data_IF_210280628387
#
_entry.id   IF_210280628387
#
_cell.length_a   1.000
_cell.length_b   1.000
_cell.length_c   1.000
_cell.angle_alpha   90.00
_cell.angle_beta   90.00
_cell.angle_gamma   90.00
#
_symmetry.space_group_name_H-M   'P 1'
#
loop_
_entity.id
_entity.type
_entity.pdbx_description
1 polymer ?
#
# COMPACT_ATOMS: atom_id res chain seq x y z
N UNK A 1 -7.04 -0.19 -20.20
CA UNK A 1 -6.07 -0.73 -19.53
C UNK A 1 -6.62 -2.06 -18.98
N UNK A 2 -5.54 -3.30 -19.19
CA UNK A 2 -5.84 -4.38 -18.99
C UNK A 2 -5.79 -5.09 -17.36
N UNK A 3 -6.54 -4.88 -16.28
CA UNK A 3 -6.51 -5.43 -14.93
C UNK A 3 -6.54 -6.61 -14.63
N UNK A 4 -7.47 -7.12 -15.63
CA UNK A 4 -7.86 -8.60 -15.15
C UNK A 4 -7.30 -9.34 -14.36
N UNK A 5 -5.84 -8.97 -14.96
CA UNK A 5 -4.53 -10.15 -14.48
C UNK A 5 -3.86 -10.02 -13.43
N UNK A 6 -3.86 -8.70 -12.58
CA UNK A 6 -3.22 -8.45 -11.98
C UNK A 6 -4.08 -7.31 -10.91
N UNK A 7 -5.43 -7.05 -10.81
CA UNK A 7 -6.11 -6.54 -9.95
C UNK A 7 -7.71 -6.87 -10.33
N UNK A 8 -8.02 -7.65 -9.10
CA UNK A 8 -9.70 -7.33 -8.94
C UNK A 8 -10.28 -6.05 -9.49
N UNK A 9 -11.30 -6.22 -9.70
CA UNK A 9 -12.04 -5.47 -10.67
C UNK A 9 -12.58 -4.89 -9.35
N UNK A 10 -13.21 -5.72 -8.41
CA UNK A 10 -13.81 -5.04 -7.07
C UNK A 10 -12.92 -3.97 -6.34
N UNK A 11 -11.18 -5.07 -5.95
CA UNK A 11 -10.58 -3.73 -5.76
C UNK A 11 -10.35 -1.93 -5.68
N UNK A 12 -10.00 -2.52 -7.40
CA UNK A 12 -10.07 -1.23 -8.42
C UNK A 12 -11.44 -0.24 -8.27
N UNK A 13 -12.73 -0.76 -8.36
CA UNK A 13 -13.68 -0.21 -8.32
C UNK A 13 -13.95 0.39 -7.05
N UNK A 14 -13.39 0.03 -5.82
CA UNK A 14 -13.27 0.54 -4.54
C UNK A 14 -12.36 1.31 -4.45
N UNK A 15 -11.18 1.33 -4.78
CA UNK A 15 -10.01 2.43 -5.22
C UNK A 15 -10.23 3.80 -5.53
N UNK A 16 -11.11 3.45 -6.92
CA UNK A 16 -11.93 4.26 -7.52
C UNK A 16 -12.45 5.27 -6.98
N UNK A 17 -13.44 4.61 -6.59
CA UNK A 17 -14.63 5.30 -5.95
C UNK A 17 -14.12 6.41 -4.81
N UNK A 18 -13.44 5.61 -3.85
CA UNK A 18 -12.82 6.15 -2.15
C UNK A 18 -11.54 7.37 -2.56
N UNK A 19 -11.07 6.98 -4.28
CA UNK A 19 -10.32 8.56 -4.21
C UNK A 19 -10.78 9.55 -4.68
N UNK A 20 -12.35 9.90 -5.37
CA UNK A 20 -12.87 11.01 -5.53
C UNK A 20 -13.25 11.78 -4.62
N UNK A 21 -13.56 11.72 -3.41
CA UNK A 21 -13.87 12.09 -2.36
C UNK A 21 -12.24 12.60 -1.37
N UNK A 22 -11.05 12.37 -2.12
CA UNK A 22 -9.87 12.71 -0.93
C UNK A 22 -9.12 13.98 -1.55
N UNK A 23 -8.85 14.55 -1.25
CA UNK A 23 -8.25 16.44 -1.29
C UNK A 23 -6.80 15.71 -1.76
N UNK A 24 -6.55 14.86 -2.77
CA UNK A 24 -5.19 15.04 -3.65
C UNK A 24 -5.13 15.63 -4.87
N UNK A 25 -3.68 15.84 -4.35
CA UNK A 25 -3.26 16.95 -5.94
C UNK A 25 -2.92 16.20 -6.74
N UNK A 26 -2.43 15.00 -7.34
CA UNK A 26 -1.94 14.21 -7.87
C UNK A 26 -2.84 13.18 -7.99
N UNK A 27 -3.24 13.09 -9.07
CA UNK A 27 -4.42 11.83 -9.57
C UNK A 27 -4.08 11.18 -10.64
N UNK A 28 -3.23 10.84 -10.91
CA UNK A 28 -2.71 10.23 -12.33
C UNK A 28 -1.70 8.75 -11.93
N UNK A 29 -0.64 9.53 -10.76
CA UNK A 29 -0.56 7.98 -10.46
C UNK A 29 -1.64 7.31 -8.76
N UNK A 30 -1.35 5.82 -8.99
CA UNK A 30 -2.29 4.93 -7.43
C UNK A 30 -1.41 4.10 -7.70
N UNK A 31 -1.42 4.22 -6.59
CA UNK A 31 -0.81 2.39 -5.90
C UNK A 31 -1.96 1.36 -5.26
N UNK A 32 -1.92 0.24 -5.69
CA UNK A 32 -3.43 -0.63 -4.79
C UNK A 32 -2.53 -1.60 -4.22
N UNK A 33 -3.03 -1.84 -2.97
CA UNK A 33 -2.05 -3.15 -1.94
C UNK A 33 -3.21 -3.74 -1.57
N UNK A 34 -3.57 -4.83 -2.69
CA UNK A 34 -4.80 -5.95 -1.98
C UNK A 34 -4.23 -6.73 -0.76
N UNK A 35 -4.55 -6.62 0.48
CA UNK A 35 -4.40 -7.43 1.53
C UNK A 35 -4.99 -8.32 1.40
N UNK A 36 -6.16 -8.96 0.76
CA UNK A 36 -7.07 -10.38 0.41
C UNK A 36 -6.19 -11.36 -0.13
N UNK A 37 -5.02 -11.10 -0.90
CA UNK A 37 -4.03 -11.68 -1.47
C UNK A 37 -2.96 -11.95 -0.11
N UNK A 38 -2.46 -13.06 -0.56
CA UNK A 38 -1.10 -13.85 0.39
C UNK A 38 -0.25 -12.92 0.10
N UNK A 39 1.02 -12.61 1.16
CA UNK A 39 1.89 -12.24 1.05
C UNK A 39 3.46 -12.33 -0.42
N UNK A 40 3.09 -13.63 -0.53
CA UNK A 40 3.84 -14.28 -1.74
C UNK A 40 3.26 -14.14 -2.76
N UNK A 41 1.79 -13.68 -3.28
CA UNK A 41 1.31 -13.19 -4.19
C UNK A 41 1.91 -11.60 -4.86
N UNK A 42 1.77 -11.43 -5.69
CA UNK A 42 1.72 -9.74 -6.31
C UNK A 42 0.74 -8.87 -6.20
N UNK A 43 0.66 -8.19 -4.45
CA UNK A 43 -0.56 -7.69 -4.16
C UNK A 43 -0.50 -6.01 -4.23
N UNK A 44 1.14 -5.58 -4.53
CA UNK A 44 0.95 -4.42 -5.40
C UNK A 44 1.01 -3.90 -6.85
N UNK A 45 0.30 -3.05 -7.28
CA UNK A 45 0.32 -2.71 -8.17
C UNK A 45 -0.03 -1.43 -8.32
N UNK A 46 0.58 -0.39 -9.06
CA UNK A 46 0.85 0.94 -9.40
C UNK A 46 0.39 1.63 -10.42
N UNK A 47 -0.62 1.91 -10.97
CA UNK A 47 -1.19 2.58 -12.07
C UNK A 47 -0.80 3.90 -12.54
N UNK A 48 -1.03 3.84 -14.09
CA UNK A 48 -0.26 5.31 -14.12
C UNK A 48 -2.06 5.41 -15.09
N UNK A 49 -3.01 6.35 -14.32
CA UNK A 49 -4.14 6.75 -14.68
C UNK A 49 -4.37 7.32 -15.86
N UNK A 50 -3.67 8.31 -16.21
CA UNK A 50 -3.71 9.24 -17.37
C UNK A 50 -3.39 8.57 -18.69
N UNK A 51 -2.17 7.58 -18.70
CA UNK A 51 -2.21 6.94 -20.02
C UNK A 51 -2.59 5.28 -19.70
N UNK A 52 -3.08 5.36 -18.72
CA UNK A 52 -4.42 3.74 -18.70
C UNK A 52 -3.10 2.41 -18.65
N UNK A 53 -1.99 2.53 -17.98
CA UNK A 53 -1.15 1.79 -17.79
C UNK A 53 -0.74 1.03 -16.56
N UNK A 54 -0.12 0.10 -16.66
CA UNK A 54 0.14 -0.86 -15.26
C UNK A 54 1.82 -0.26 -15.16
N UNK A 55 2.23 0.43 -14.04
CA UNK A 55 3.57 0.98 -14.03
C UNK A 55 4.18 -0.66 -13.25
N UNK A 56 3.49 -1.28 -12.17
CA UNK A 56 4.29 -2.08 -11.32
C UNK A 56 3.30 -3.04 -10.79
N UNK A 57 3.46 -4.22 -10.71
CA UNK A 57 2.40 -5.34 -10.36
C UNK A 57 3.71 -6.12 -9.48
N UNK A 58 3.68 -6.03 -7.94
CA UNK A 58 5.31 -6.65 -7.71
C UNK A 58 4.54 -7.35 -6.16
N UNK A 59 5.51 -7.94 -5.18
CA UNK A 59 5.48 -8.23 -4.05
C UNK A 59 5.52 -6.67 -3.24
N UNK A 60 4.81 -7.05 -2.11
CA UNK A 60 4.61 -6.58 -0.95
C UNK A 60 4.62 -7.26 0.54
N UNK A 61 5.26 -6.74 1.25
CA UNK A 61 4.85 -6.96 2.89
C UNK A 61 3.92 -6.39 3.64
N UNK A 62 3.48 -6.59 4.74
CA UNK A 62 2.81 -6.40 5.81
C UNK A 62 3.31 -5.96 6.94
N UNK A 63 2.96 -5.60 7.81
CA UNK A 63 3.60 -5.34 9.61
C UNK A 63 3.84 -6.40 9.85
N UNK A 64 4.39 -6.61 10.28
CA UNK A 64 5.14 -8.01 11.47
C UNK A 64 3.51 -8.72 12.20
N UNK A 65 2.94 -7.86 12.90
CA UNK A 65 1.69 -8.06 13.25
C UNK A 65 0.38 -8.31 12.98
N UNK A 66 0.06 -8.17 11.60
CA UNK A 66 -0.78 -8.01 10.87
C UNK A 66 -1.03 -9.58 10.39
N UNK A 67 -0.54 -10.57 10.63
CA UNK A 67 -0.66 -11.97 10.39
C UNK A 67 0.62 -13.02 9.52
N UNK A 68 0.52 -14.00 9.14
CA UNK A 68 1.71 -14.46 8.51
C UNK A 68 1.58 -14.60 7.29
N UNK A 69 1.23 -15.60 6.31
CA UNK A 69 1.02 -15.37 4.83
C UNK A 69 -0.28 -14.70 4.34
N UNK A 70 -1.06 -14.47 5.15
CA UNK A 70 -2.06 -13.51 5.15
C UNK A 70 -2.53 -12.62 6.18
N UNK A 71 -2.29 -10.93 5.71
CA UNK A 71 -2.42 -9.83 6.60
C UNK A 71 -4.00 -10.07 7.09
N UNK A 72 -4.25 -10.25 8.31
CA UNK A 72 -5.84 -10.65 8.59
C UNK A 72 -6.39 -9.51 9.65
N UNK A 73 -5.16 -8.81 10.68
CA UNK A 73 -5.23 -8.53 11.73
C UNK A 73 -4.59 -6.23 11.01
N UNK A 74 -4.81 -5.24 11.61
CA UNK A 74 -5.07 -4.02 11.47
C UNK A 74 -4.91 -3.31 12.51
N UNK A 75 -3.85 -2.08 12.41
CA UNK A 75 -4.74 -1.11 13.52
C UNK A 75 -3.73 0.25 13.30
N UNK A 76 -4.05 1.06 13.70
CA UNK A 76 -4.00 2.45 13.63
C UNK A 76 -3.33 3.09 14.73
N UNK A 77 -2.52 2.15 15.72
CA UNK A 77 -2.14 2.51 17.02
C UNK A 77 -0.48 2.48 16.93
N UNK A 78 -0.12 3.32 17.39
CA UNK A 78 1.43 3.01 18.08
C UNK A 78 1.88 2.18 18.40
N UNK A 79 3.29 1.84 17.79
CA UNK A 79 3.50 0.47 18.48
C UNK A 79 3.33 -0.83 18.01
N UNK A 80 2.02 -1.19 17.30
CA UNK A 80 1.34 -1.90 16.71
C UNK A 80 2.07 -3.16 16.42
N UNK A 81 3.23 -2.48 15.07
CA UNK A 81 3.53 -3.31 14.47
C UNK A 81 2.61 -3.67 13.14
N UNK A 82 1.73 -3.24 13.17
CA UNK A 82 0.27 -3.71 12.47
C UNK A 82 0.38 -2.43 10.90
N UNK A 83 0.27 -3.37 9.67
CA UNK A 83 -0.03 -2.20 8.76
C UNK A 83 -1.83 -1.78 9.25
N UNK A 84 -2.19 -0.34 8.50
CA UNK A 84 -3.13 -0.23 8.39
C UNK A 84 -3.70 0.26 7.40
N UNK A 85 -5.40 -0.16 7.03
CA UNK A 85 -6.23 0.01 5.97
C UNK A 85 -6.00 1.36 5.19
N UNK A 86 -7.32 1.43 4.17
CA UNK A 86 -7.29 3.05 3.96
C UNK A 86 -6.40 3.30 2.75
N UNK A 87 -6.77 4.72 2.66
CA UNK A 87 -6.20 5.68 1.67
C UNK A 87 -5.43 6.61 2.74
N UNK A 88 -4.26 6.61 1.80
CA UNK A 88 -3.10 7.38 1.86
C UNK A 88 -2.70 8.13 0.88
N UNK A 89 -1.80 9.42 1.09
CA UNK A 89 -1.47 10.19 0.46
C UNK A 89 0.41 9.80 0.48
N UNK A 90 1.40 10.15 -0.45
CA UNK A 90 2.70 9.67 -0.64
C UNK A 90 3.06 11.75 -0.40
N UNK A 91 4.01 11.42 0.52
CA UNK A 91 4.72 12.91 1.00
C UNK A 91 6.15 12.75 0.32
N UNK A 92 7.16 12.85 1.27
CA UNK A 92 8.73 13.08 0.98
C UNK A 92 9.17 12.21 1.11
N UNK A 93 10.74 12.51 0.47
CA UNK A 93 10.92 11.15 0.70
C UNK A 93 12.44 11.26 1.63
N UNK A 94 12.76 10.35 1.94
CA UNK A 94 14.27 10.52 3.01
C UNK A 94 15.06 9.19 2.56
N UNK A 95 16.19 8.82 3.01
CA UNK A 95 17.27 7.97 3.06
C UNK A 95 17.12 7.24 3.98
N UNK A 96 16.70 6.42 4.54
CA UNK A 96 16.85 5.58 6.20
C UNK A 96 17.87 4.23 6.06
N UNK A 97 17.29 3.65 6.82
CA UNK A 97 18.13 2.32 7.03
C UNK A 97 17.74 1.21 5.99
N UNK A 98 16.79 0.93 5.52
CA UNK A 98 16.23 0.45 4.33
C UNK A 98 15.91 1.10 2.90
N UNK A 99 17.14 2.31 3.19
CA UNK A 99 18.02 2.85 1.99
C UNK A 99 16.10 3.82 2.06
N UNK A 100 15.78 4.22 0.12
CA UNK A 100 15.07 4.89 -0.61
C UNK A 100 13.64 4.81 0.38
N UNK A 101 13.02 5.70 1.03
CA UNK A 101 11.65 5.50 1.81
C UNK A 101 10.91 7.00 1.15
N UNK A 102 9.53 6.19 1.34
CA UNK A 102 8.49 7.24 0.92
C UNK A 102 7.26 7.17 2.02
N UNK A 103 7.66 8.46 2.54
CA UNK A 103 6.74 8.95 3.76
C UNK A 103 5.05 8.42 3.01
N UNK A 104 3.72 7.59 4.15
CA UNK A 104 2.63 7.77 4.10
C UNK A 104 1.88 8.54 5.08
N UNK A 105 0.50 9.26 4.48
CA UNK A 105 0.40 9.82 5.44
C UNK A 105 -1.48 9.37 4.99
N UNK A 106 -2.03 8.76 6.21
CA UNK A 106 -3.16 8.53 6.13
C UNK A 106 -4.35 9.31 5.91
N UNK A 107 -5.62 9.27 5.38
CA UNK A 107 -6.42 10.07 5.23
C UNK A 107 -7.89 9.57 5.98
N UNK A 108 -8.13 8.55 6.86
CA UNK A 108 -8.99 8.61 7.35
C UNK A 108 -8.89 8.47 8.61
N UNK A 109 -10.27 9.35 9.48
CA UNK A 109 -9.68 9.19 10.84
C UNK A 109 -10.45 8.24 11.77
N UNK A 110 -9.27 7.70 12.75
CA UNK A 110 -9.59 6.56 13.27
C UNK A 110 -8.95 5.39 12.66
N UNK A 111 -8.65 5.03 11.30
CA UNK A 111 -8.80 4.22 10.30
C UNK A 111 -7.00 3.95 10.00
N UNK A 112 -6.45 5.55 9.45
CA UNK A 112 -4.56 5.81 9.49
C UNK A 112 -4.59 6.84 9.59
N UNK A 113 -5.11 7.78 10.65
CA UNK A 113 -4.85 9.04 10.56
C UNK A 113 -3.04 9.14 11.41
N UNK A 114 -2.94 7.99 12.08
CA UNK A 114 -2.05 7.85 12.82
C UNK A 114 -0.50 7.26 11.67
N UNK A 115 -0.96 7.38 10.88
CA UNK A 115 0.05 6.39 10.04
C UNK A 115 1.40 7.37 9.38
N UNK A 116 1.75 8.90 9.60
CA UNK A 116 2.99 9.47 9.52
C UNK A 116 3.26 9.46 10.82
N UNK A 117 2.46 9.73 11.92
CA UNK A 117 3.49 9.79 13.34
C UNK A 117 3.64 8.00 13.72
N UNK A 118 2.88 7.16 13.47
CA UNK A 118 3.81 5.95 13.38
C UNK A 118 4.76 5.69 12.47
N UNK A 119 5.62 6.59 11.21
CA UNK A 119 6.95 6.36 10.62
C UNK A 119 6.21 5.25 9.50
N UNK A 120 4.90 4.94 9.39
CA UNK A 120 4.41 4.32 8.13
C UNK A 120 5.49 4.77 6.86
N UNK A 121 6.13 3.81 6.30
CA UNK A 121 6.34 4.33 5.30
C UNK A 121 6.74 3.30 4.32
N UNK A 122 6.84 3.06 2.82
CA UNK A 122 6.84 2.43 1.64
C UNK A 122 8.70 2.71 1.46
N UNK A 123 9.61 1.35 1.49
CA UNK A 123 10.59 1.60 1.04
C UNK A 123 10.98 0.20 0.34
N UNK A 124 12.09 -0.04 -0.05
CA UNK A 124 12.58 -1.62 -0.49
C UNK A 124 13.32 -2.69 0.39
N UNK A 125 12.75 -3.75 0.15
CA UNK A 125 13.06 -4.89 1.30
C UNK A 125 13.82 -6.02 0.55
N UNK A 126 14.97 -6.76 1.18
CA UNK A 126 15.20 -7.76 0.26
C UNK A 126 14.27 -8.95 0.69
N UNK A 127 13.43 -8.78 1.79
CA UNK A 127 12.95 -9.88 2.39
C UNK A 127 11.42 -10.17 1.11
N UNK A 128 11.19 -8.97 0.54
CA UNK A 128 10.15 -8.83 -0.87
C UNK A 128 10.83 -9.52 -1.75
N UNK A 129 11.12 -10.96 -1.51
CA UNK A 129 11.17 -11.44 -2.46
C UNK A 129 10.91 -13.04 -2.66
N UNK A 130 10.88 -13.63 -3.63
CA UNK A 130 10.39 -15.20 -4.06
C UNK A 130 11.14 -15.78 -3.62
N UNK A 131 10.90 -16.84 -2.05
CA UNK A 131 11.40 -17.20 -1.19
C UNK A 131 11.57 -16.67 0.35
N UNK A 132 11.80 -15.48 0.33
CA UNK A 132 12.04 -14.90 1.79
C UNK A 132 10.30 -14.40 2.09
N UNK A 133 9.75 -13.76 1.64
CA UNK A 133 8.55 -13.25 1.67
C UNK A 133 7.75 -14.02 2.24
N UNK A 134 7.24 -13.81 3.28
CA UNK A 134 6.52 -14.80 4.52
C UNK A 134 5.25 -14.31 4.82
#
# INVERSE_FOLDING_TARGET
MNLAKVLKYETFRQAMEGRKELPIHNKDIMTVIDFSLASTEKRLVVLDLAHKKVLFNTLVAHGKNSGENYAVNFSNQQESLKSSLGFFTTENTYNGENGYSLVLNGLEEGINDNAKARYVVMHGADYCSTGTIA
#
